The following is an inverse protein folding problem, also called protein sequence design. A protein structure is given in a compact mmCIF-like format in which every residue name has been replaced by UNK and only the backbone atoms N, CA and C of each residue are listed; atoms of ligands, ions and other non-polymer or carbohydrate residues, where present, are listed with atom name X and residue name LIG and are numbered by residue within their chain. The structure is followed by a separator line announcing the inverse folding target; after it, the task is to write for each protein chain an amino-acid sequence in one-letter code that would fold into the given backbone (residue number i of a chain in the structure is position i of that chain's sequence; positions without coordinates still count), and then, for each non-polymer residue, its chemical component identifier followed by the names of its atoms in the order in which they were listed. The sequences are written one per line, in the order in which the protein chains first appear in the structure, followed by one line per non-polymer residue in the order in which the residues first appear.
data_IF_982014446307
#
_entry.id   IF_982014446307
#
_cell.length_a   1.000
_cell.length_b   1.000
_cell.length_c   1.000
_cell.angle_alpha   90.00
_cell.angle_beta   90.00
_cell.angle_gamma   90.00
#
_symmetry.space_group_name_H-M   'P 1'
#
loop_
_entity.id
_entity.type
_entity.pdbx_description
1 polymer ?
#
# COMPACT_ATOMS: atom_id res chain seq x y z
N UNK A 1 -1.24 12.04 -2.82
CA UNK A 1 -2.22 12.18 -4.30
C UNK A 1 -1.99 11.18 -4.85
N UNK A 2 -3.07 10.21 -5.11
CA UNK A 2 -3.42 9.40 -6.72
C UNK A 2 -4.20 10.38 -7.73
N UNK A 3 -3.35 10.04 -8.72
CA UNK A 3 -3.91 10.50 -9.91
C UNK A 3 -4.60 8.97 -11.01
N UNK A 4 -5.72 9.06 -11.61
CA UNK A 4 -5.60 7.68 -12.33
C UNK A 4 -6.59 8.34 -13.86
N UNK A 5 -6.55 7.97 -14.77
CA UNK A 5 -6.70 8.58 -16.34
C UNK A 5 -7.24 6.83 -16.79
N UNK A 6 -8.24 6.92 -17.11
CA UNK A 6 -8.94 6.08 -17.70
C UNK A 6 -10.33 6.68 -18.41
N UNK A 7 -10.14 5.73 -19.69
CA UNK A 7 -11.29 6.53 -20.76
C UNK A 7 -11.48 7.95 -20.89
N UNK A 8 -10.22 8.90 -21.40
CA UNK A 8 -9.98 10.01 -21.31
C UNK A 8 -10.41 11.11 -19.76
N UNK A 9 -11.11 10.49 -19.06
CA UNK A 9 -11.20 10.53 -17.51
C UNK A 9 -10.07 10.91 -16.97
N UNK A 10 -9.71 11.98 -15.36
CA UNK A 10 -8.92 12.13 -14.93
C UNK A 10 -9.92 11.90 -13.41
N UNK A 11 -9.34 10.98 -13.00
CA UNK A 11 -9.90 11.00 -11.77
C UNK A 11 -8.76 11.10 -10.31
N UNK A 12 -8.85 12.13 -9.24
CA UNK A 12 -7.58 12.36 -8.37
C UNK A 12 -8.10 12.34 -6.96
N UNK A 13 -7.50 11.58 -6.37
CA UNK A 13 -7.66 11.17 -4.76
C UNK A 13 -6.99 11.72 -4.07
N UNK A 14 -6.65 12.53 -3.23
CA UNK A 14 -5.89 12.94 -2.05
C UNK A 14 -6.19 13.54 -0.41
N UNK A 15 -5.39 13.62 0.50
CA UNK A 15 -5.50 13.59 1.26
C UNK A 15 -6.15 14.94 1.92
N UNK A 16 -6.38 15.96 1.00
CA UNK A 16 -6.58 17.44 1.12
C UNK A 16 -8.21 17.19 1.13
N UNK A 17 -8.87 16.52 0.45
CA UNK A 17 -10.21 16.02 0.46
C UNK A 17 -11.01 14.61 0.81
N UNK A 18 -10.36 14.12 1.63
CA UNK A 18 -11.01 12.96 2.25
C UNK A 18 -12.36 12.56 2.55
N UNK A 19 -12.65 11.77 1.75
CA UNK A 19 -13.64 11.31 1.50
C UNK A 19 -14.50 11.97 0.13
N UNK A 20 -13.91 12.96 -0.56
CA UNK A 20 -14.47 13.30 -1.69
C UNK A 20 -13.07 13.29 -3.20
N UNK A 21 -13.71 13.13 -4.20
CA UNK A 21 -12.48 12.85 -5.38
C UNK A 21 -12.39 14.17 -6.15
N UNK A 22 -11.82 14.33 -6.81
CA UNK A 22 -11.70 15.60 -7.86
C UNK A 22 -11.87 14.11 -9.48
N UNK A 23 -12.69 14.94 -10.20
CA UNK A 23 -13.18 14.26 -11.87
C UNK A 23 -13.04 15.68 -12.55
N UNK A 24 -11.95 15.48 -13.81
CA UNK A 24 -11.60 16.61 -14.26
C UNK A 24 -11.36 17.89 -13.83
N UNK A 25 -11.03 18.03 -12.37
CA UNK A 25 -11.01 19.21 -11.98
C UNK A 25 -11.51 19.30 -10.98
N UNK A 26 -13.12 18.98 -11.06
CA UNK A 26 -14.10 19.04 -10.47
C UNK A 26 -14.30 18.38 -9.00
N UNK A 27 -14.60 18.81 -7.95
CA UNK A 27 -14.87 18.16 -6.67
C UNK A 27 -16.18 17.89 -6.43
N UNK A 28 -16.38 16.32 -6.21
CA UNK A 28 -17.68 15.65 -6.68
C UNK A 28 -17.65 14.79 -5.30
N UNK A 29 -18.90 14.54 -4.91
CA UNK A 29 -19.05 13.49 -3.32
C UNK A 29 -19.04 12.04 -4.21
N UNK A 30 -18.63 11.19 -3.06
CA UNK A 30 -19.00 9.56 -3.66
C UNK A 30 -20.33 9.24 -2.71
N UNK A 31 -21.17 8.12 -3.04
CA UNK A 31 -20.07 7.61 -4.56
C UNK A 31 -20.60 7.95 -5.82
N UNK A 32 -19.42 7.92 -6.77
CA UNK A 32 -20.03 8.56 -8.26
C UNK A 32 -19.70 7.54 -9.01
N UNK A 33 -20.05 7.46 -10.52
CA UNK A 33 -20.32 6.75 -11.60
C UNK A 33 -19.89 7.06 -12.84
N UNK A 34 -19.09 7.00 -13.71
CA UNK A 34 -18.74 7.51 -14.90
C UNK A 34 -19.16 6.38 -16.43
N UNK A 35 -19.22 7.03 -17.36
CA UNK A 35 -19.00 6.07 -18.86
C UNK A 35 -19.78 5.24 -18.41
N UNK A 36 -21.18 5.66 -17.90
CA UNK A 36 -22.22 4.84 -18.43
C UNK A 36 -22.20 3.77 -17.24
N UNK A 37 -21.64 3.82 -15.92
CA UNK A 37 -21.45 2.45 -14.95
C UNK A 37 -19.67 1.77 -15.23
N UNK A 38 -19.05 2.35 -16.35
CA UNK A 38 -17.49 1.35 -16.37
C UNK A 38 -16.47 1.96 -15.70
N UNK A 39 -16.80 2.91 -14.64
CA UNK A 39 -15.93 3.44 -13.83
C UNK A 39 -16.84 3.55 -12.67
N UNK A 40 -16.72 3.21 -11.37
CA UNK A 40 -17.26 3.20 -10.21
C UNK A 40 -16.04 3.71 -9.17
N UNK A 41 -16.63 4.91 -8.63
CA UNK A 41 -15.82 6.05 -7.90
C UNK A 41 -16.83 5.32 -6.31
N UNK A 42 -16.10 5.01 -5.12
CA UNK A 42 -17.18 5.02 -3.86
C UNK A 42 -16.18 4.77 -2.84
N UNK A 43 -16.54 4.71 -1.78
CA UNK A 43 -15.93 4.13 -0.20
C UNK A 43 -16.41 3.07 0.63
N UNK A 44 -15.34 2.46 0.78
CA UNK A 44 -15.49 1.16 2.02
C UNK A 44 -14.82 1.54 3.16
N UNK A 45 -15.71 1.63 4.24
CA UNK A 45 -14.77 2.10 5.48
C UNK A 45 -13.78 3.35 5.08
N UNK A 46 -12.47 3.01 5.37
CA UNK A 46 -11.80 4.60 5.45
C UNK A 46 -10.87 4.48 4.17
N UNK A 47 -11.38 3.69 3.38
CA UNK A 47 -10.97 3.28 1.86
C UNK A 47 -11.44 3.84 1.00
N UNK A 48 -11.12 5.10 -0.50
CA UNK A 48 -11.35 5.19 -1.38
C UNK A 48 -11.33 4.18 -2.91
N UNK A 49 -11.96 3.54 -3.16
CA UNK A 49 -12.21 2.64 -4.11
C UNK A 49 -12.68 3.09 -5.59
N UNK A 50 -11.31 2.54 -6.77
CA UNK A 50 -12.27 3.13 -7.92
C UNK A 50 -11.94 1.46 -8.77
N UNK A 51 -13.36 1.36 -9.32
CA UNK A 51 -13.11 0.06 -10.09
C UNK A 51 -13.71 0.49 -11.56
N UNK A 52 -13.00 -0.42 -12.58
CA UNK A 52 -13.24 -0.13 -13.53
C UNK A 52 -13.81 -1.42 -14.34
N UNK A 53 -14.53 -1.36 -15.44
CA UNK A 53 -15.08 -2.48 -16.23
C UNK A 53 -14.71 -3.96 -16.79
N UNK A 54 -13.22 -3.20 -16.83
CA UNK A 54 -12.13 -3.99 -17.42
C UNK A 54 -11.47 -4.64 -16.11
N UNK A 55 -11.71 -4.41 -15.09
CA UNK A 55 -11.19 -5.41 -13.94
C UNK A 55 -9.80 -4.53 -13.21
N UNK A 56 -9.97 -3.55 -13.47
CA UNK A 56 -8.93 -2.64 -12.51
C UNK A 56 -9.44 -2.55 -11.49
N UNK A 57 -9.07 -2.83 -10.28
CA UNK A 57 -9.22 -1.63 -9.07
C UNK A 57 -8.10 -1.03 -8.72
N UNK A 58 -8.54 -0.01 -8.22
CA UNK A 58 -7.61 0.76 -7.13
C UNK A 58 -8.13 1.14 -5.90
N UNK A 59 -7.41 0.81 -4.96
CA UNK A 59 -7.43 1.12 -3.11
C UNK A 59 -6.88 2.36 -2.70
N UNK A 60 -7.46 3.79 -2.04
CA UNK A 60 -6.41 4.60 -1.75
C UNK A 60 -6.61 5.00 0.24
N UNK A 61 -5.92 4.59 0.88
CA UNK A 61 -6.24 5.10 2.39
C UNK A 61 -6.43 6.16 2.72
N UNK A 62 -7.16 7.31 2.05
CA UNK A 62 -6.50 8.97 2.28
C UNK A 62 -4.99 9.15 2.96
N UNK A 63 -4.12 8.50 2.64
CA UNK A 63 -3.20 9.12 3.60
C UNK A 63 -1.76 8.44 2.52
N UNK A 64 -1.26 7.39 2.49
CA UNK A 64 -0.39 6.89 1.80
C UNK A 64 -0.13 5.00 1.07
N UNK A 65 -1.13 4.71 1.68
CA UNK A 65 -1.03 2.71 0.77
C UNK A 65 -1.91 3.20 -0.55
N UNK A 66 -1.13 3.08 -1.58
CA UNK A 66 -2.24 2.53 -2.50
C UNK A 66 -1.85 1.04 -3.29
N UNK A 67 -2.90 0.19 -2.90
CA UNK A 67 -3.59 -1.20 -4.01
C UNK A 67 -3.78 -0.86 -4.89
N UNK A 68 -2.85 -1.54 -6.02
CA UNK A 68 -3.91 -1.67 -7.32
C UNK A 68 -3.82 -3.59 -7.49
N UNK A 69 -4.64 -3.41 -8.09
CA UNK A 69 -5.91 -5.12 -8.79
C UNK A 69 -5.82 -4.78 -9.59
N UNK A 70 -5.51 -5.71 -10.89
CA UNK A 70 -5.74 -6.26 -12.34
C UNK A 70 -6.29 -7.71 -12.36
N UNK A 71 -6.59 -8.20 -13.08
CA UNK A 71 -7.23 -9.73 -13.79
C UNK A 71 -5.60 -9.95 -14.33
N UNK A 72 -5.15 -11.63 -14.14
CA UNK A 72 -4.45 -12.07 -14.85
C UNK A 72 -3.58 -12.31 -15.84
N UNK A 73 -5.16 -11.27 -17.36
CA UNK A 73 -4.45 -11.32 -18.51
C UNK A 73 -4.19 -10.00 -18.86
N UNK A 74 -3.42 -9.42 -17.37
CA UNK A 74 -2.37 -7.86 -17.36
C UNK A 74 -0.53 -8.77 -17.55
N UNK A 75 -0.74 -9.91 -17.48
CA UNK A 75 0.91 -10.55 -16.87
C UNK A 75 1.65 -9.77 -18.11
N UNK A 76 2.54 -9.89 -17.81
CA UNK A 76 3.53 -9.09 -18.82
C UNK A 76 3.31 -7.74 -19.91
N UNK A 77 2.10 -7.67 -19.38
CA UNK A 77 1.61 -6.47 -20.37
C UNK A 77 1.70 -4.76 -19.77
N UNK A 78 1.59 -4.87 -18.08
CA UNK A 78 2.40 -3.94 -17.11
C UNK A 78 3.49 -3.13 -17.55
N UNK A 79 3.55 -2.07 -16.58
CA UNK A 79 5.20 -1.51 -16.75
C UNK A 79 4.36 -0.30 -15.57
N UNK A 80 6.15 -0.13 -14.90
CA UNK A 80 5.70 1.15 -13.66
C UNK A 80 6.94 1.07 -12.72
N UNK A 81 6.43 1.16 -11.35
CA UNK A 81 6.95 1.34 -10.10
C UNK A 81 6.77 -0.33 -9.82
N UNK A 82 5.62 -1.08 -10.35
CA UNK A 82 4.96 -2.22 -9.84
C UNK A 82 5.12 -3.02 -11.01
N UNK A 83 6.60 -3.17 -11.49
CA UNK A 83 7.10 -4.10 -12.44
C UNK A 83 6.06 -4.57 -13.75
N UNK A 84 6.30 -5.71 -14.16
CA UNK A 84 5.95 -5.85 -15.32
C UNK A 84 4.16 -7.12 -14.96
N UNK A 85 4.27 -8.06 -13.53
CA UNK A 85 3.74 -9.04 -13.08
C UNK A 85 3.88 -10.27 -14.43
N UNK A 86 4.50 -10.49 -14.58
CA UNK A 86 5.23 -11.49 -15.28
C UNK A 86 5.35 -13.11 -14.07
N UNK A 87 5.34 -12.65 -13.05
CA UNK A 87 5.64 -13.31 -11.72
C UNK A 87 6.96 -13.85 -11.39
N UNK A 88 7.93 -12.65 -12.14
CA UNK A 88 9.43 -13.04 -12.17
C UNK A 88 9.46 -11.79 -11.69
N UNK A 89 10.37 -11.91 -9.82
CA UNK A 89 10.58 -10.44 -9.45
C UNK A 89 12.34 -10.39 -10.01
N UNK A 90 12.64 -11.54 -10.39
CA UNK A 90 14.06 -10.51 -10.99
C UNK A 90 14.19 -9.33 -12.35
N UNK A 91 12.94 -9.70 -13.05
CA UNK A 91 12.95 -8.88 -14.45
C UNK A 91 12.22 -7.48 -13.51
N UNK A 92 11.51 -7.45 -12.20
CA UNK A 92 10.66 -6.29 -11.82
C UNK A 92 11.51 -5.37 -11.69
N UNK A 93 12.94 -4.75 -11.64
CA UNK A 93 13.08 -3.02 -10.92
C UNK A 93 13.75 -3.17 -12.86
N UNK A 94 12.68 -3.40 -13.75
CA UNK A 94 12.45 -2.41 -15.27
C UNK A 94 13.26 -1.02 -15.45
N UNK A 95 13.63 -0.31 -16.03
CA UNK A 95 13.16 1.38 -15.53
C UNK A 95 12.31 1.92 -16.85
N UNK A 96 11.72 3.21 -16.70
CA UNK A 96 11.18 3.69 -17.65
C UNK A 96 11.66 3.35 -19.68
N UNK A 97 13.12 3.23 -19.63
CA UNK A 97 13.65 3.24 -21.06
C UNK A 97 13.96 2.08 -21.38
N UNK A 98 12.91 0.70 -20.68
CA UNK A 98 13.10 -0.79 -21.16
C UNK A 98 14.67 -1.33 -20.76
N UNK A 99 15.44 -0.40 -19.68
CA UNK A 99 16.65 -1.07 -19.16
C UNK A 99 16.35 -1.39 -18.08
N UNK A 100 17.27 -2.45 -17.81
CA UNK A 100 17.25 -2.88 -15.65
C UNK A 100 17.91 -1.57 -15.06
N UNK A 101 17.50 -1.37 -14.35
CA UNK A 101 18.13 -0.21 -13.27
C UNK A 101 19.13 -0.93 -12.38
N UNK A 102 20.09 -0.05 -12.14
CA UNK A 102 21.34 -0.86 -11.36
C UNK A 102 20.99 -0.84 -9.86
N UNK A 103 20.37 -0.36 -9.05
CA UNK A 103 19.44 -0.19 -8.04
C UNK A 103 18.06 0.40 -8.11
N UNK A 104 17.47 -0.14 -6.57
CA UNK A 104 15.94 0.94 -6.25
C UNK A 104 15.96 2.14 -6.75
N UNK A 105 17.05 2.83 -6.15
CA UNK A 105 16.93 4.78 -6.58
C UNK A 105 16.86 4.88 -7.59
N UNK A 106 17.96 4.53 -8.56
CA UNK A 106 17.75 4.59 -10.17
C UNK A 106 16.15 3.96 -10.98
N UNK A 107 16.15 2.84 -10.08
CA UNK A 107 14.74 2.45 -10.61
C UNK A 107 13.36 3.13 -10.34
N UNK A 108 13.58 4.33 -9.16
CA UNK A 108 12.23 4.69 -8.53
C UNK A 108 12.58 6.65 -9.45
N UNK A 109 13.89 6.51 -9.49
CA UNK A 109 13.78 7.79 -10.30
C UNK A 109 13.79 7.80 -12.15
N UNK A 110 13.94 6.67 -12.85
CA UNK A 110 13.78 6.21 -13.60
C UNK A 110 11.90 6.44 -14.53
N UNK A 111 10.91 6.40 -12.90
CA UNK A 111 9.75 6.15 -13.29
C UNK A 111 8.66 7.65 -12.89
N UNK A 112 9.80 8.31 -12.80
CA UNK A 112 9.25 9.95 -12.39
C UNK A 112 8.56 10.43 -13.90
N UNK A 113 7.43 11.38 -13.55
CA UNK A 113 6.17 12.04 -13.96
C UNK A 113 6.83 13.44 -14.47
N UNK A 114 7.37 13.80 -13.73
CA UNK A 114 7.45 15.41 -13.39
C UNK A 114 8.58 15.75 -12.38
N UNK A 115 8.97 16.84 -12.63
CA UNK A 115 10.04 17.61 -11.70
C UNK A 115 9.00 18.15 -10.59
N UNK A 116 8.91 18.23 -9.26
CA UNK A 116 8.47 18.73 -8.01
C UNK A 116 9.71 19.92 -7.81
N UNK A 117 9.25 21.12 -7.75
CA UNK A 117 10.46 21.96 -6.82
C UNK A 117 10.60 21.21 -5.37
N UNK A 118 11.66 21.17 -4.91
CA UNK A 118 12.28 20.95 -3.60
C UNK A 118 11.94 19.15 -3.13
N UNK A 119 11.47 18.44 -4.34
CA UNK A 119 11.91 16.81 -4.11
C UNK A 119 13.41 16.46 -4.97
N UNK A 120 13.78 16.15 -4.56
CA UNK A 120 14.87 15.23 -5.12
C UNK A 120 14.68 13.59 -5.03
N UNK A 121 16.23 13.30 -6.18
CA UNK A 121 15.73 11.71 -5.79
C UNK A 121 16.66 10.98 -4.56
N UNK A 122 16.25 10.21 -3.96
CA UNK A 122 16.67 9.56 -2.71
C UNK A 122 16.86 10.24 -1.87
N UNK A 123 17.81 11.11 -0.88
CA UNK A 123 18.13 11.53 -0.15
C UNK A 123 19.06 12.90 -0.72
N UNK A 124 19.45 13.81 -0.01
CA UNK A 124 20.25 15.23 -0.11
C UNK A 124 21.22 14.72 0.75
N UNK A 125 22.51 14.25 0.46
CA UNK A 125 23.95 13.75 1.31
C UNK A 125 23.60 12.65 1.80
N UNK A 126 23.75 12.17 3.42
CA UNK A 126 23.70 10.68 3.46
C UNK A 126 22.22 10.38 4.46
N UNK A 127 21.99 9.46 3.54
CA UNK A 127 20.77 8.66 3.97
C UNK A 127 19.84 8.97 5.57
N UNK A 128 19.26 8.86 5.99
CA UNK A 128 18.99 8.81 7.67
C UNK A 128 19.62 6.71 7.56
N UNK A 129 20.58 6.58 8.62
CA UNK A 129 20.98 5.38 8.63
C UNK A 129 20.64 5.31 9.99
N UNK A 130 19.67 3.84 10.36
CA UNK A 130 19.25 3.14 11.39
C UNK A 130 20.56 2.12 12.04
N UNK A 131 20.60 2.18 13.55
CA UNK A 131 22.50 1.46 14.55
C UNK A 131 20.75 0.63 14.63
N UNK A 132 21.98 -0.76 15.00
CA UNK A 132 20.90 -1.94 15.39
C UNK A 132 20.55 -2.26 16.87
N UNK A 133 20.76 -0.91 17.62
CA UNK A 133 20.17 -0.37 18.59
C UNK A 133 18.98 0.61 18.55
N UNK A 134 18.87 1.13 17.63
CA UNK A 134 17.45 1.79 17.57
C UNK A 134 16.41 0.80 16.93
N UNK A 135 17.06 -0.09 15.54
CA UNK A 135 16.26 -0.78 15.61
C UNK A 135 15.49 -1.76 16.69
N UNK A 136 16.90 -2.10 17.35
CA UNK A 136 16.54 -3.24 18.41
C UNK A 136 15.33 -2.80 19.38
N UNK A 137 15.17 -1.21 19.74
CA UNK A 137 14.38 -0.62 20.38
C UNK A 137 12.57 -0.59 19.77
N UNK A 138 12.82 -0.47 18.21
CA UNK A 138 11.09 -0.27 17.93
C UNK A 138 11.55 -2.24 16.83
N UNK A 139 11.64 -2.66 17.50
CA UNK A 139 11.45 -3.98 17.70
C UNK A 139 10.22 -4.78 18.60
N UNK A 140 10.87 -3.85 19.82
CA UNK A 140 9.83 -4.49 20.91
C UNK A 140 8.55 -4.28 21.00
N UNK A 141 7.66 -5.06 21.51
CA UNK A 141 5.99 -4.87 21.46
C UNK A 141 5.73 -3.20 22.27
N UNK A 142 5.91 -2.61 22.71
CA UNK A 142 5.55 -1.03 22.48
C UNK A 142 5.56 -0.74 21.07
N UNK A 143 6.36 -1.11 20.04
CA UNK A 143 6.24 -1.13 18.66
C UNK A 143 6.02 -1.72 17.30
N UNK A 144 7.44 -2.41 16.93
CA UNK A 144 6.58 -3.24 15.89
C UNK A 144 6.91 -5.23 16.31
N UNK A 145 6.89 -5.40 17.44
CA UNK A 145 7.10 -6.23 17.51
C UNK A 145 5.26 -6.49 17.96
N UNK A 146 4.45 -6.12 18.04
CA UNK A 146 3.01 -6.55 18.03
C UNK A 146 2.75 -7.57 16.80
N UNK A 147 3.58 -7.35 15.23
CA UNK A 147 3.15 -7.42 14.16
C UNK A 147 3.59 -9.18 14.21
N UNK A 148 4.42 -9.78 15.01
CA UNK A 148 5.10 -10.85 15.07
C UNK A 148 4.62 -11.90 16.49
N UNK A 149 3.53 -11.33 17.53
CA UNK A 149 3.76 -11.66 18.69
C UNK A 149 2.09 -13.01 18.19
N UNK A 150 3.01 -14.00 18.41
CA UNK A 150 1.58 -15.01 18.67
C UNK A 150 0.58 -15.13 19.23
N UNK A 151 0.80 -14.60 20.16
CA UNK A 151 -1.03 -14.14 21.37
C UNK A 151 -1.39 -12.74 21.01
N UNK A 152 -0.72 -12.12 19.91
CA UNK A 152 -1.16 -10.60 20.09
C UNK A 152 -2.38 -10.75 19.04
N UNK A 153 -2.55 -9.81 18.54
CA UNK A 153 -3.97 -9.17 17.69
C UNK A 153 -3.97 -9.72 16.53
N UNK A 154 -3.37 -10.31 16.19
CA UNK A 154 -2.84 -10.88 14.80
C UNK A 154 -2.89 -12.01 14.56
N UNK A 155 -2.84 -13.14 15.63
CA UNK A 155 -2.33 -14.66 16.01
C UNK A 155 -3.53 -15.74 14.41
N UNK A 156 -4.18 -14.85 14.09
CA UNK A 156 -5.04 -15.63 13.07
C UNK A 156 -4.70 -15.69 12.29
N UNK A 157 -3.91 -14.47 11.56
CA UNK A 157 -3.34 -13.63 10.40
C UNK A 157 -1.95 -14.52 10.23
N UNK A 158 -0.97 -14.31 11.39
CA UNK A 158 0.21 -15.22 11.00
C UNK A 158 0.54 -16.53 10.33
N UNK A 159 -0.35 -17.34 10.23
CA UNK A 159 0.12 -18.86 9.59
C UNK A 159 -0.86 -18.58 8.03
N UNK A 160 -1.33 -17.35 7.39
CA UNK A 160 -1.66 -16.84 6.14
C UNK A 160 -1.27 -15.86 5.13
N UNK A 161 -0.75 -14.72 6.11
CA UNK A 161 0.28 -13.60 5.35
C UNK A 161 1.41 -13.66 6.52
N UNK A 162 2.84 -14.15 5.80
CA UNK A 162 3.95 -14.02 6.43
C UNK A 162 4.47 -12.21 7.06
N UNK A 163 4.27 -12.41 8.26
CA UNK A 163 4.79 -10.85 8.83
C UNK A 163 6.09 -10.61 9.02
N UNK A 164 6.88 -11.65 8.17
CA UNK A 164 8.30 -10.76 8.42
C UNK A 164 8.83 -9.48 7.58
N UNK A 165 8.21 -9.57 6.27
CA UNK A 165 8.45 -7.99 5.72
C UNK A 165 7.68 -7.18 6.03
N UNK A 166 6.99 -7.51 7.04
CA UNK A 166 5.79 -6.59 7.67
C UNK A 166 6.68 -5.23 8.53
N UNK A 167 7.00 -6.62 9.45
CA UNK A 167 7.64 -6.15 10.54
C UNK A 167 8.81 -5.38 10.28
N UNK A 168 10.07 -6.25 9.27
CA UNK A 168 11.25 -5.24 8.76
C UNK A 168 11.26 -3.79 8.30
N UNK A 169 10.01 -4.02 7.60
CA UNK A 169 9.77 -2.29 6.91
C UNK A 169 9.09 -1.55 8.41
N UNK A 170 8.74 -2.08 9.36
CA UNK A 170 7.91 -1.25 10.41
C UNK A 170 8.82 -0.77 10.88
N UNK A 171 9.56 -1.89 11.36
CA UNK A 171 10.82 -1.45 12.33
C UNK A 171 11.78 -0.40 11.35
N UNK A 172 12.41 -0.77 10.31
CA UNK A 172 13.01 0.44 9.26
C UNK A 172 12.88 1.76 9.57
N UNK A 173 10.70 1.99 8.83
CA UNK A 173 10.28 3.70 8.72
C UNK A 173 10.06 4.13 10.42
N UNK A 174 9.96 3.61 11.53
CA UNK A 174 10.03 3.98 12.57
C UNK A 174 10.74 4.26 13.43
N UNK A 175 12.17 3.75 12.89
CA UNK A 175 13.67 4.06 13.11
C UNK A 175 14.05 5.38 12.13
N UNK A 176 13.58 5.36 11.01
CA UNK A 176 14.06 6.89 10.07
C UNK A 176 13.32 7.63 10.54
N UNK A 177 12.14 7.95 10.81
CA UNK A 177 11.02 8.48 11.68
C UNK A 177 11.76 8.67 13.15
N UNK A 178 12.24 8.02 13.41
CA UNK A 178 12.89 8.19 14.73
C UNK A 178 11.67 8.43 16.28
N UNK A 179 10.89 7.16 15.66
CA UNK A 179 9.92 6.59 16.95
C UNK A 179 8.42 7.11 16.61
N UNK A 180 7.95 7.85 15.86
CA UNK A 180 7.02 8.67 15.19
C UNK A 180 5.79 7.66 14.99
N UNK A 181 5.03 8.07 16.38
CA UNK A 181 3.94 6.89 16.49
C UNK A 181 3.06 6.70 15.38
N UNK A 182 2.53 7.81 14.22
CA UNK A 182 1.84 7.57 12.94
C UNK A 182 2.37 6.61 12.43
N UNK A 183 3.47 6.51 12.27
CA UNK A 183 3.89 6.32 10.93
C UNK A 183 4.48 4.60 11.41
N UNK A 184 4.42 4.00 13.02
CA UNK A 184 4.48 2.83 13.67
C UNK A 184 2.87 2.35 13.25
N UNK A 185 1.84 3.08 13.47
CA UNK A 185 0.35 2.87 13.64
C UNK A 185 -0.13 2.83 11.66
N UNK A 186 0.77 3.51 10.71
CA UNK A 186 0.27 3.40 9.62
C UNK A 186 0.75 2.18 9.23
N UNK A 187 2.22 1.71 9.21
CA UNK A 187 2.60 0.58 8.88
C UNK A 187 2.27 -0.71 9.65
N UNK A 188 1.56 -0.65 10.90
CA UNK A 188 0.97 -1.72 11.58
C UNK A 188 -0.65 -1.47 10.66
N UNK A 189 -1.29 -0.91 10.31
CA UNK A 189 -2.69 -0.63 9.73
C UNK A 189 -2.60 -1.35 8.29
N UNK A 190 -1.06 -1.52 7.51
CA UNK A 190 -0.82 -2.07 6.32
C UNK A 190 -0.85 -3.32 6.61
N UNK A 191 -0.25 -4.06 7.60
CA UNK A 191 -0.53 -5.60 8.05
C UNK A 191 -2.08 -5.66 8.23
N UNK A 192 -2.71 -5.05 9.23
CA UNK A 192 -4.02 -5.59 9.39
C UNK A 192 -4.40 -5.31 7.94
N UNK A 193 -4.50 -4.76 7.22
CA UNK A 193 -5.52 -4.60 5.83
C UNK A 193 -5.16 -5.72 5.08
N UNK A 194 -4.15 -6.30 5.29
CA UNK A 194 -3.29 -7.58 4.50
C UNK A 194 -4.49 -8.79 5.33
N UNK A 195 -4.35 -8.60 6.14
CA UNK A 195 -4.80 -9.67 6.86
C UNK A 195 -6.48 -10.21 6.67
N UNK A 196 -7.20 -8.82 6.72
CA UNK A 196 -8.61 -8.41 6.51
C UNK A 196 -8.55 -8.71 4.75
N UNK A 197 -7.46 -8.69 3.86
CA UNK A 197 -8.09 -9.29 2.32
C UNK A 197 -7.81 -10.26 2.99
N UNK A 198 -7.57 -11.04 3.10
CA UNK A 198 -7.09 -12.83 3.16
C UNK A 198 -8.46 -13.14 4.04
N UNK A 199 -9.58 -12.26 5.24
CA UNK A 199 -10.36 -13.34 5.69
C UNK A 199 -9.67 -13.72 7.15
N UNK A 200 -8.62 -12.70 7.30
CA UNK A 200 -7.81 -13.40 8.77
C UNK A 200 -8.86 -12.09 9.53
N UNK A 201 -9.37 -12.84 11.01
CA UNK A 201 -9.67 -12.27 12.05
C UNK A 201 -8.80 -11.23 13.04
N UNK A 202 -8.87 -10.38 13.24
CA UNK A 202 -8.45 -8.78 13.59
C UNK A 202 -9.00 -9.16 15.13
N UNK A 203 -8.17 -9.12 16.51
CA UNK A 203 -8.40 -8.56 17.57
C UNK A 203 -8.42 -7.11 17.67
N UNK A 204 -8.66 -7.09 18.67
CA UNK A 204 -8.52 -5.12 18.97
C UNK A 204 -7.01 -4.99 18.95
N UNK A 205 -6.60 -3.92 18.00
CA UNK A 205 -4.81 -3.95 18.27
C UNK A 205 -4.45 -1.86 18.82
N UNK A 206 -5.40 -1.31 18.71
CA UNK A 206 -5.63 0.10 19.44
C UNK A 206 -6.19 0.25 20.21
N UNK A 207 -5.33 0.83 21.24
CA UNK A 207 -6.12 1.62 22.53
C UNK A 207 -5.87 3.35 22.83
N UNK A 208 -6.01 3.47 23.97
CA UNK A 208 -5.64 4.91 24.26
C UNK A 208 -4.14 5.17 24.12
N UNK A 209 -3.45 4.91 24.59
CA UNK A 209 -1.65 4.29 24.40
C UNK A 209 -0.93 3.92 23.10
N UNK A 210 -1.89 3.18 22.67
CA UNK A 210 -1.31 2.65 21.28
C UNK A 210 -2.32 2.78 19.91
N UNK A 211 -1.73 3.40 19.55
CA UNK A 211 -2.74 3.47 17.89
C UNK A 211 -3.85 3.87 17.91
N UNK A 212 -4.30 4.37 19.27
CA UNK A 212 -5.91 5.36 19.08
C UNK A 212 -6.06 5.88 18.22
N UNK A 213 -7.59 6.30 17.94
CA UNK A 213 -7.54 7.39 16.74
C UNK A 213 -7.64 8.89 17.18
N UNK A 214 -6.45 9.48 16.90
CA UNK A 214 -6.36 11.39 17.55
C UNK A 214 -7.25 11.55 16.09
N UNK A 215 -7.24 12.30 16.51
CA UNK A 215 -7.74 13.60 15.63
C UNK A 215 -7.05 13.97 14.50
N UNK A 216 -7.77 14.77 12.99
CA UNK A 216 -6.35 14.52 11.87
C UNK A 216 -5.63 15.67 12.37
N UNK A 217 -4.25 15.43 12.65
CA UNK A 217 -3.40 16.22 12.62
C UNK A 217 -2.47 16.26 11.26
N UNK A 218 -2.23 17.29 10.57
CA UNK A 218 -1.51 17.30 9.53
C UNK A 218 -0.25 16.54 8.96
N UNK A 219 0.00 15.06 8.35
CA UNK A 219 1.07 14.56 7.97
C UNK A 219 2.10 14.64 6.76
N UNK A 220 3.56 14.81 6.93
CA UNK A 220 4.16 14.45 5.83
C UNK A 220 3.82 12.66 5.27
N UNK A 221 3.51 12.57 4.34
CA UNK A 221 3.77 11.73 3.54
C UNK A 221 4.88 11.21 2.99
N UNK A 222 5.27 10.15 2.62
CA UNK A 222 5.73 9.42 0.87
C UNK A 222 4.54 7.89 0.73
N UNK A 223 4.40 8.21 -0.61
CA UNK A 223 3.29 7.05 -0.92
C UNK A 223 4.30 5.94 -1.04
N UNK A 224 3.53 4.88 -0.14
CA UNK A 224 3.48 3.58 0.02
C UNK A 224 2.76 2.48 -1.22
N UNK A 225 3.34 2.13 -2.23
CA UNK A 225 2.80 1.29 -3.27
C UNK A 225 3.19 -0.10 -3.05
N UNK A 226 2.44 -0.76 -2.65
CA UNK A 226 2.60 -2.17 -2.43
C UNK A 226 1.87 -2.88 -3.35
N UNK A 227 1.98 -3.77 -4.26
CA UNK A 227 1.80 -4.54 -5.08
C UNK A 227 2.03 -5.80 -4.03
N UNK A 228 0.79 -6.78 -4.37
CA UNK A 228 1.02 -7.79 -3.64
C UNK A 228 1.89 -9.27 -4.67
N UNK A 229 3.16 -9.57 -4.59
CA UNK A 229 3.12 -10.75 -5.03
C UNK A 229 1.75 -12.17 -4.75
N UNK A 230 1.68 -12.74 -5.55
CA UNK A 230 1.15 -13.50 -5.34
C UNK A 230 0.97 -14.47 -4.26
N UNK A 231 -0.18 -14.23 -3.30
CA UNK A 231 -0.36 -14.96 -2.06
C UNK A 231 -1.45 -15.79 -2.99
N UNK A 232 -0.54 -16.96 -3.18
CA UNK A 232 -1.48 -18.48 -3.47
C UNK A 232 -2.03 -18.83 -2.59
N UNK A 233 -3.58 -18.20 -2.75
CA UNK A 233 -4.53 -18.83 -2.06
C UNK A 233 -5.00 -20.50 -1.91
N UNK A 234 -4.77 -21.28 -1.75
CA UNK A 234 -4.31 -22.59 -1.52
C UNK A 234 -5.83 -23.14 -2.14
N UNK A 235 -5.99 -23.27 -3.43
CA UNK A 235 -7.43 -23.70 -3.87
C UNK A 235 -8.08 -24.98 -3.53
N UNK A 236 -8.41 -24.45 -2.19
CA UNK A 236 -9.11 -26.09 -1.50
C UNK A 236 -9.82 -26.47 -3.18
N UNK A 237 -9.88 -27.32 -3.93
CA UNK A 237 -10.64 -28.24 -4.39
C UNK A 237 -11.63 -28.58 -3.34
N UNK A 238 -12.84 -28.58 -3.47
CA UNK A 238 -13.71 -29.22 -2.63
C UNK A 238 -14.23 -30.23 -3.79
N UNK A 239 -13.57 -31.06 -3.67
CA UNK A 239 -13.76 -32.73 -4.45
C UNK A 239 -14.71 -33.79 -4.03
N UNK A 240 -15.92 -33.06 -3.73
CA UNK A 240 -17.26 -34.03 -3.57
C UNK A 240 -18.02 -34.59 -4.39
N UNK A 241 -17.90 -35.31 -5.46
CA UNK A 241 -18.22 -35.88 -6.97
C UNK A 241 -19.00 -36.91 -6.44
N UNK A 242 -19.82 -36.77 -5.97
CA UNK A 242 -21.00 -38.60 -5.51
C UNK A 242 -20.69 -39.33 -7.02
N UNK A 243 -20.45 -40.73 -6.10
CA UNK A 243 -20.91 -41.64 -7.30
C UNK A 243 -21.40 -42.41 -6.49
#
# INVERSE_FOLDING_TARGET
MVRVKVYGITIEISKDYSGKVQVDGILTNLPFSLSNGNVKIYKIGMTAVVRTDFGLALTFDWNSRVTVTVPDAYSGSLCGLCGNYNGDPADDLIGKNGQTALNPDAFGGSWKTGDVPGCVDGCQGSCPVCSDQEKWAYAGSGFCGRITDPSGPFRDCLGVVDPKRFFENCVYDVCIYKGLKSILCQSIASYVATCQEVGANIYPWRSKGFCGKSLPEAQISKVLVFMKPNLAVPRKYDGSITS
#
